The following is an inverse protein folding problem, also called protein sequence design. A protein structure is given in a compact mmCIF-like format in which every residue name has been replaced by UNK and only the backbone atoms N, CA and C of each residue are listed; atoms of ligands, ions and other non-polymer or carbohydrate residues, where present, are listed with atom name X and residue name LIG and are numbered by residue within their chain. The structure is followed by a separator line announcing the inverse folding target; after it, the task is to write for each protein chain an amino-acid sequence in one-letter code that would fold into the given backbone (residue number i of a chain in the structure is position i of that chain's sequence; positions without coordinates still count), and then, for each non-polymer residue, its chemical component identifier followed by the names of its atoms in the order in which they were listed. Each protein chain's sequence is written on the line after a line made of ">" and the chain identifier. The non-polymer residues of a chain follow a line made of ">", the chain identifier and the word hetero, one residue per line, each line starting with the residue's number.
data_IF_792000799916
#
_entry.id   IF_792000799916
#
_cell.length_a   1.000
_cell.length_b   1.000
_cell.length_c   1.000
_cell.angle_alpha   90.00
_cell.angle_beta   90.00
_cell.angle_gamma   90.00
#
_symmetry.space_group_name_H-M   'P 1'
#
loop_
_entity.id
_entity.type
_entity.pdbx_description
1 polymer ?
#
# COMPACT_ATOMS: atom_id res chain seq x y z
N UNK A 1 9.85 -61.23 24.98
CA UNK A 1 10.45 -59.65 25.04
C UNK A 1 11.42 -59.43 23.66
N UNK A 2 11.15 -59.14 22.86
CA UNK A 2 11.54 -59.05 21.20
C UNK A 2 10.52 -58.66 20.57
N UNK A 3 10.73 -57.85 19.57
CA UNK A 3 10.33 -57.11 18.37
C UNK A 3 8.83 -56.44 18.43
N UNK A 4 8.68 -55.22 19.53
CA UNK A 4 7.76 -53.71 18.66
C UNK A 4 8.43 -52.83 19.28
N UNK A 5 9.30 -52.68 18.28
CA UNK A 5 10.46 -50.96 18.57
C UNK A 5 10.96 -50.54 17.35
N UNK A 6 10.58 -50.90 16.32
CA UNK A 6 11.01 -50.14 14.99
C UNK A 6 10.21 -49.52 14.13
N UNK A 7 9.13 -49.48 14.25
CA UNK A 7 8.52 -49.38 13.14
C UNK A 7 7.78 -47.42 13.57
N UNK A 8 8.37 -47.01 14.48
CA UNK A 8 7.75 -45.42 15.49
C UNK A 8 8.81 -44.43 14.88
N UNK A 9 10.07 -45.35 14.22
CA UNK A 9 11.44 -44.22 14.24
C UNK A 9 11.89 -43.46 12.87
N UNK A 10 10.56 -44.13 12.00
CA UNK A 10 10.90 -43.72 10.19
C UNK A 10 9.91 -43.00 9.96
N UNK A 11 8.93 -42.40 10.43
CA UNK A 11 7.95 -41.24 10.25
C UNK A 11 7.99 -40.06 11.42
N UNK A 12 9.16 -39.80 11.67
CA UNK A 12 9.19 -38.33 12.34
C UNK A 12 10.49 -37.76 11.83
N UNK A 13 11.44 -38.45 10.71
CA UNK A 13 12.43 -38.01 9.64
C UNK A 13 12.26 -37.47 8.47
N UNK A 14 11.13 -36.80 8.17
CA UNK A 14 10.42 -36.27 6.70
C UNK A 14 9.89 -35.14 6.51
N UNK A 15 8.92 -34.68 8.30
CA UNK A 15 8.46 -33.59 8.30
C UNK A 15 9.00 -32.21 8.92
N UNK A 16 10.20 -32.81 9.23
CA UNK A 16 11.11 -31.49 9.98
C UNK A 16 12.17 -30.87 8.69
N UNK A 17 12.13 -31.26 7.81
CA UNK A 17 13.00 -30.54 7.41
C UNK A 17 13.19 -29.41 6.30
N UNK A 18 11.49 -29.09 5.98
CA UNK A 18 11.31 -27.88 5.47
C UNK A 18 10.95 -26.51 6.68
N UNK A 19 11.23 -26.67 7.66
CA UNK A 19 10.93 -25.60 8.69
C UNK A 19 11.57 -25.08 9.11
N UNK A 20 13.31 -25.60 9.04
CA UNK A 20 14.35 -25.20 9.46
C UNK A 20 15.22 -24.48 8.59
N UNK A 21 14.94 -24.77 7.58
CA UNK A 21 16.15 -23.94 6.48
C UNK A 21 15.33 -22.46 5.88
N UNK A 22 14.68 -22.36 6.36
CA UNK A 22 13.59 -20.37 6.44
C UNK A 22 13.89 -20.09 7.24
N UNK A 23 14.36 -20.23 9.05
CA UNK A 23 14.54 -19.68 9.34
C UNK A 23 16.23 -19.15 10.06
N UNK A 24 17.14 -20.07 9.51
CA UNK A 24 19.13 -20.23 9.77
C UNK A 24 19.48 -19.33 8.73
N UNK A 25 18.48 -19.37 7.57
CA UNK A 25 18.88 -18.55 6.45
C UNK A 25 19.24 -17.03 6.81
N UNK A 26 18.66 -16.40 7.53
CA UNK A 26 18.32 -15.20 8.08
C UNK A 26 19.59 -14.64 8.80
N UNK A 27 20.42 -15.32 9.63
CA UNK A 27 20.95 -15.29 10.87
C UNK A 27 22.98 -15.01 10.19
N UNK A 28 23.11 -15.43 8.91
CA UNK A 28 24.55 -15.67 8.92
C UNK A 28 25.09 -14.67 7.68
N UNK A 29 24.41 -13.62 7.91
CA UNK A 29 25.39 -12.44 5.83
C UNK A 29 25.31 -11.08 6.77
N UNK A 30 26.20 -11.08 7.69
CA UNK A 30 26.78 -9.83 8.36
C UNK A 30 28.40 -10.30 8.64
N UNK A 31 29.69 -9.86 8.16
CA UNK A 31 30.80 -10.11 8.09
C UNK A 31 31.05 -11.27 7.31
N UNK A 32 31.90 -10.77 6.31
CA UNK A 32 32.60 -11.16 5.70
C UNK A 32 33.91 -11.39 6.42
N UNK A 33 34.59 -12.26 6.63
CA UNK A 33 36.40 -12.38 7.30
C UNK A 33 37.25 -11.88 6.51
N UNK A 34 38.14 -11.16 6.77
CA UNK A 34 38.72 -10.43 6.02
C UNK A 34 39.95 -11.68 5.78
N UNK A 35 40.31 -12.16 4.58
CA UNK A 35 41.29 -12.62 3.61
C UNK A 35 41.47 -12.88 2.04
N UNK A 36 41.73 -12.21 1.26
CA UNK A 36 42.16 -12.66 0.42
C UNK A 36 40.88 -12.41 -0.76
N UNK A 37 41.16 -10.88 -0.83
CA UNK A 37 40.52 -10.56 -2.51
C UNK A 37 42.10 -9.48 -2.66
N UNK A 38 42.35 -10.50 -4.03
CA UNK A 38 43.30 -9.23 -5.11
C UNK A 38 42.19 -8.33 -5.40
N UNK A 39 43.07 -7.04 -4.96
CA UNK A 39 42.92 -5.19 -5.69
C UNK A 39 42.58 -5.60 -7.29
N UNK A 40 41.78 -5.48 -7.88
CA UNK A 40 41.65 -5.43 -8.94
C UNK A 40 41.77 -3.96 -9.27
N UNK A 41 42.82 -3.58 -9.88
CA UNK A 41 42.78 -1.99 -10.19
C UNK A 41 41.55 -1.49 -11.39
N UNK A 42 41.46 0.32 -11.09
CA UNK A 42 40.31 0.39 -11.13
C UNK A 42 40.50 0.27 -13.07
N UNK A 43 40.28 -0.77 -14.09
CA UNK A 43 40.11 -0.63 -15.18
C UNK A 43 38.82 -0.16 -16.31
N UNK A 44 39.77 0.67 -17.41
CA UNK A 44 38.50 0.89 -18.29
C UNK A 44 37.62 0.17 -19.02
N UNK A 45 36.11 0.25 -18.58
CA UNK A 45 35.17 -0.41 -18.78
C UNK A 45 33.42 0.28 -18.40
N UNK A 46 33.21 0.99 -17.78
CA UNK A 46 32.22 1.82 -17.63
C UNK A 46 31.94 2.81 -18.65
N UNK A 47 31.84 1.96 -19.81
CA UNK A 47 30.94 2.77 -20.64
C UNK A 47 29.35 3.11 -19.91
N UNK A 48 28.99 4.35 -19.96
CA UNK A 48 27.31 5.09 -20.00
C UNK A 48 26.93 4.36 -20.99
N UNK A 49 25.65 3.62 -20.44
CA UNK A 49 25.04 2.81 -21.92
C UNK A 49 24.39 3.43 -22.07
N UNK A 50 25.48 3.31 -24.07
CA UNK A 50 24.97 4.30 -25.25
C UNK A 50 23.80 4.02 -25.62
N UNK A 51 22.98 5.72 -25.89
CA UNK A 51 21.93 5.83 -26.19
C UNK A 51 21.27 4.99 -27.03
N UNK A 52 20.38 4.27 -27.19
CA UNK A 52 19.94 3.49 -28.42
C UNK A 52 18.38 4.34 -28.70
N UNK A 53 18.74 5.10 -29.95
CA UNK A 53 17.53 5.84 -30.36
C UNK A 53 16.56 4.88 -30.81
N UNK A 54 16.71 3.56 -30.99
CA UNK A 54 15.54 3.07 -31.46
C UNK A 54 14.70 2.51 -30.28
N UNK A 55 15.28 2.66 -29.15
CA UNK A 55 14.55 2.42 -28.01
C UNK A 55 13.25 2.92 -27.81
N UNK A 56 11.83 2.30 -27.86
CA UNK A 56 10.75 3.38 -27.50
C UNK A 56 10.64 3.90 -26.36
N UNK A 57 10.53 4.97 -26.02
CA UNK A 57 10.47 5.76 -24.68
C UNK A 57 9.11 5.49 -24.05
N UNK A 58 9.11 4.83 -22.58
CA UNK A 58 8.15 4.81 -22.28
C UNK A 58 6.92 5.81 -22.25
N UNK A 59 5.81 5.77 -22.34
CA UNK A 59 4.76 6.86 -22.81
C UNK A 59 3.87 6.53 -21.57
N UNK A 60 3.62 8.51 -21.34
CA UNK A 60 2.75 8.47 -20.13
C UNK A 60 1.03 7.62 -20.82
N UNK A 61 0.85 7.16 -20.07
CA UNK A 61 -1.02 6.44 -20.51
C UNK A 61 -2.04 7.63 -19.23
N UNK A 62 -2.99 7.86 -20.04
CA UNK A 62 -3.79 8.80 -19.75
C UNK A 62 -4.63 7.35 -18.58
N UNK A 63 -4.69 8.32 -17.25
CA UNK A 63 -5.52 7.78 -16.12
C UNK A 63 -4.55 7.02 -15.49
N UNK A 64 -3.53 6.80 -15.70
CA UNK A 64 -2.37 6.06 -14.97
C UNK A 64 -1.30 6.21 -14.17
N UNK A 65 -0.51 6.06 -13.79
CA UNK A 65 0.59 6.76 -12.88
C UNK A 65 1.72 6.33 -13.24
N UNK A 66 1.80 4.75 -13.07
CA UNK A 66 3.50 4.59 -13.65
C UNK A 66 3.60 5.19 -15.14
N UNK A 67 4.66 5.93 -15.42
CA UNK A 67 5.20 5.65 -17.07
C UNK A 67 5.47 4.79 -17.89
N UNK A 68 6.44 3.92 -17.19
CA UNK A 68 7.04 2.87 -17.90
C UNK A 68 6.28 1.70 -17.00
N UNK A 69 6.74 0.81 -17.75
CA UNK A 69 6.49 -1.08 -17.42
C UNK A 69 7.82 -1.93 -16.89
N UNK A 70 8.54 -1.28 -16.13
CA UNK A 70 9.88 -1.88 -16.26
C UNK A 70 9.38 -3.37 -15.09
N UNK A 71 10.55 -4.21 -15.68
CA UNK A 71 10.84 -5.32 -15.02
C UNK A 71 10.70 -5.59 -13.89
N UNK A 72 10.24 -6.49 -13.63
CA UNK A 72 10.46 -6.99 -11.63
C UNK A 72 11.95 -7.15 -11.44
N UNK A 73 11.83 -7.16 -9.72
CA UNK A 73 13.15 -7.45 -9.64
C UNK A 73 13.88 -8.87 -10.14
N UNK A 74 13.13 -9.69 -10.29
CA UNK A 74 12.92 -11.13 -9.86
C UNK A 74 12.69 -11.65 -11.76
N UNK A 75 13.08 -11.10 -12.15
CA UNK A 75 12.70 -11.60 -13.79
C UNK A 75 14.53 -11.75 -14.36
N UNK A 76 14.37 -12.47 -14.90
CA UNK A 76 15.69 -13.21 -15.48
C UNK A 76 16.17 -12.35 -16.82
N UNK A 77 14.90 -11.20 -17.38
CA UNK A 77 15.41 -11.30 -18.47
C UNK A 77 14.45 -9.93 -18.39
N UNK A 78 14.82 -8.44 -19.36
CA UNK A 78 14.74 -7.26 -19.30
C UNK A 78 14.01 -7.42 -20.87
N UNK A 79 12.53 -7.02 -20.87
CA UNK A 79 12.00 -6.33 -21.89
C UNK A 79 12.04 -4.96 -22.53
N UNK A 80 12.56 -4.90 -23.34
CA UNK A 80 12.43 -3.07 -24.25
C UNK A 80 12.04 -3.31 -25.44
N UNK A 81 11.01 -2.16 -25.31
CA UNK A 81 10.42 -2.21 -26.45
C UNK A 81 11.15 -1.14 -27.71
N UNK A 82 11.67 -1.82 -28.84
CA UNK A 82 12.16 -0.83 -29.81
C UNK A 82 11.37 -0.64 -30.93
N UNK A 83 11.65 0.17 -31.71
CA UNK A 83 10.79 1.05 -33.04
C UNK A 83 11.52 0.20 -34.39
N UNK A 84 10.65 -0.71 -34.63
CA UNK A 84 11.51 -1.49 -35.93
C UNK A 84 11.48 -0.60 -37.08
N UNK A 85 10.97 0.51 -36.96
CA UNK A 85 10.60 1.34 -38.21
C UNK A 85 9.36 1.29 -39.03
N UNK A 86 8.79 0.16 -38.56
CA UNK A 86 7.65 -0.35 -39.49
C UNK A 86 5.97 0.11 -38.50
N UNK A 87 6.46 1.12 -37.84
CA UNK A 87 5.26 1.72 -36.84
C UNK A 87 5.16 3.38 -37.05
N UNK A 88 6.47 3.84 -37.23
CA UNK A 88 6.56 5.69 -37.64
C UNK A 88 5.43 6.11 -38.13
N UNK A 89 5.10 5.26 -38.99
CA UNK A 89 3.98 6.39 -40.13
C UNK A 89 2.25 5.91 -39.61
N UNK A 90 2.14 4.67 -38.82
CA UNK A 90 0.64 4.48 -38.50
C UNK A 90 0.67 4.93 -37.01
N UNK A 91 1.62 5.79 -36.36
CA UNK A 91 1.55 6.18 -34.77
C UNK A 91 1.15 7.63 -34.50
N UNK A 92 1.24 8.26 -35.37
CA UNK A 92 1.28 9.90 -35.67
C UNK A 92 -0.46 10.24 -35.43
N UNK A 93 -1.41 9.38 -36.00
CA UNK A 93 -2.81 9.56 -36.01
C UNK A 93 -3.77 8.54 -35.02
N UNK A 94 -3.37 7.59 -34.25
CA UNK A 94 -4.01 6.32 -33.28
C UNK A 94 -3.42 7.16 -32.03
N UNK A 95 -5.04 7.25 -31.15
CA UNK A 95 -5.13 7.37 -30.00
C UNK A 95 -4.92 5.82 -29.18
N UNK A 96 -3.48 5.59 -28.83
CA UNK A 96 -3.03 4.79 -28.50
C UNK A 96 -3.57 3.63 -27.35
N UNK A 97 -4.25 2.48 -27.97
CA UNK A 97 -4.89 1.61 -27.40
C UNK A 97 -4.99 1.25 -25.38
N UNK A 98 -5.83 2.09 -25.12
CA UNK A 98 -6.03 2.60 -23.56
C UNK A 98 -6.16 1.05 -23.47
N UNK A 99 -4.83 1.14 -22.47
CA UNK A 99 -4.60 0.01 -21.71
C UNK A 99 -6.16 -0.57 -20.75
N UNK A 100 -6.58 -1.52 -20.64
CA UNK A 100 -7.46 -1.95 -20.21
C UNK A 100 -6.82 -2.90 -18.58
N UNK A 101 -7.77 -1.90 -17.78
CA UNK A 101 -7.31 -3.14 -16.28
C UNK A 101 -7.96 -4.51 -16.09
N UNK A 102 -7.24 -5.64 -16.05
CA UNK A 102 -7.51 -7.07 -15.85
C UNK A 102 -7.59 -7.64 -14.24
N UNK A 103 -8.19 -8.61 -14.33
CA UNK A 103 -8.68 -8.94 -12.81
C UNK A 103 -8.84 -10.50 -12.84
N UNK A 104 -6.99 -10.83 -12.00
CA UNK A 104 -7.52 -12.67 -12.06
C UNK A 104 -7.80 -12.91 -10.29
N UNK A 105 -7.88 -14.11 -10.62
CA UNK A 105 -8.35 -14.60 -9.00
C UNK A 105 -7.05 -14.79 -7.97
N UNK A 106 -6.94 -14.22 -6.80
CA UNK A 106 -6.13 -14.69 -6.34
C UNK A 106 -6.77 -16.00 -4.86
N UNK A 107 -5.86 -16.92 -5.37
CA UNK A 107 -6.28 -18.27 -4.34
C UNK A 107 -5.70 -18.57 -3.23
N UNK A 108 -6.08 -17.29 -2.14
CA UNK A 108 -5.85 -17.01 -1.22
C UNK A 108 -5.48 -18.32 -0.28
N UNK A 109 -5.33 -18.79 0.59
CA UNK A 109 -5.76 -19.63 1.76
C UNK A 109 -6.36 -19.35 3.27
N UNK A 110 -5.96 -17.70 3.01
CA UNK A 110 -5.79 -16.91 4.50
C UNK A 110 -5.86 -15.73 4.04
N UNK A 111 -7.20 -14.63 4.43
CA UNK A 111 -7.21 -13.22 4.42
C UNK A 111 -6.78 -12.51 5.62
N UNK A 112 -6.61 -12.63 6.92
CA UNK A 112 -5.93 -12.07 7.40
C UNK A 112 -4.25 -12.25 7.72
N UNK A 113 -3.57 -10.67 7.46
CA UNK A 113 -2.33 -11.09 7.16
C UNK A 113 -1.88 -10.08 8.57
N UNK A 114 -0.69 -10.36 9.10
CA UNK A 114 0.02 -10.28 10.57
C UNK A 114 1.41 -9.56 10.28
N UNK A 115 1.53 -8.35 11.19
CA UNK A 115 2.68 -7.62 11.08
C UNK A 115 3.60 -7.38 12.37
N UNK A 116 4.47 -7.01 12.47
CA UNK A 116 5.56 -7.11 13.90
C UNK A 116 6.08 -5.47 13.73
N UNK A 117 5.62 -4.45 12.83
CA UNK A 117 6.36 -2.86 12.71
C UNK A 117 6.20 -2.34 13.69
N UNK A 118 6.53 -1.89 14.55
CA UNK A 118 6.05 -0.49 15.45
C UNK A 118 6.06 0.96 15.26
N UNK A 119 5.88 0.94 14.19
CA UNK A 119 5.30 1.98 12.94
C UNK A 119 3.75 2.33 12.85
N UNK A 120 3.25 1.44 13.23
CA UNK A 120 1.33 0.82 12.87
C UNK A 120 1.07 0.92 14.03
N UNK A 121 -0.30 0.76 14.08
CA UNK A 121 -0.86 0.87 15.72
C UNK A 121 -1.67 -0.17 15.69
N UNK A 122 -1.22 -1.01 14.86
CA UNK A 122 -1.89 -2.79 14.30
C UNK A 122 -1.06 -3.74 14.01
N UNK A 123 -1.53 -5.02 14.43
CA UNK A 123 -0.33 -6.03 14.07
C UNK A 123 -1.19 -6.63 12.88
N UNK A 124 -2.55 -6.30 12.38
CA UNK A 124 -3.24 -7.49 11.35
C UNK A 124 -3.95 -6.26 10.47
N UNK A 125 -4.12 -6.94 9.40
CA UNK A 125 -4.76 -6.42 8.32
C UNK A 125 -5.57 -7.71 7.06
N UNK A 126 -6.28 -7.31 6.19
CA UNK A 126 -7.00 -7.56 5.24
C UNK A 126 -6.93 -7.13 4.11
N UNK A 127 -6.63 -7.05 2.55
CA UNK A 127 -6.29 -6.52 1.53
C UNK A 127 -7.25 -7.18 0.52
N UNK A 128 -8.40 -7.26 0.17
CA UNK A 128 -9.26 -8.03 -0.67
C UNK A 128 -8.97 -7.89 -1.78
N UNK A 129 -7.81 -7.12 -2.41
CA UNK A 129 -7.38 -7.13 -3.07
C UNK A 129 -5.62 -7.38 -3.49
N UNK A 130 -4.88 -7.74 -4.82
CA UNK A 130 -3.59 -7.28 -5.21
C UNK A 130 -3.38 -6.57 -6.45
N UNK A 131 -2.73 -5.46 -6.18
CA UNK A 131 -2.93 -4.30 -6.99
C UNK A 131 -3.68 -3.27 -6.98
N UNK A 132 -4.09 -2.57 -7.26
CA UNK A 132 -4.56 -1.04 -6.84
C UNK A 132 -4.52 -0.09 -8.02
N UNK A 133 -6.13 -0.22 -9.18
CA UNK A 133 -6.47 0.72 -10.02
C UNK A 133 -6.74 2.31 -9.86
N UNK A 134 -6.16 2.87 -8.53
CA UNK A 134 -5.97 4.36 -8.82
C UNK A 134 -4.34 4.74 -9.02
N UNK A 135 -3.40 3.58 -8.63
CA UNK A 135 -2.59 4.08 -9.58
C UNK A 135 -1.19 4.82 -8.87
N UNK A 136 -1.54 5.09 -7.78
CA UNK A 136 -0.62 6.12 -6.89
C UNK A 136 0.82 5.53 -7.43
N UNK A 137 1.77 7.15 -7.90
CA UNK A 137 3.32 6.40 -8.45
C UNK A 137 3.77 6.69 -7.02
N UNK A 138 3.07 7.34 -5.93
CA UNK A 138 4.29 6.65 -4.97
C UNK A 138 4.16 5.30 -4.09
N UNK A 139 2.69 4.55 -4.51
CA UNK A 139 2.19 3.82 -3.42
C UNK A 139 3.97 2.73 -3.12
N UNK A 140 3.74 2.77 -1.93
CA UNK A 140 4.75 1.58 -1.65
C UNK A 140 4.77 0.29 -1.24
N UNK A 141 3.23 -0.22 -1.88
CA UNK A 141 3.20 -1.99 -2.30
C UNK A 141 2.87 -1.79 -3.92
N UNK A 142 3.65 -1.31 -4.78
CA UNK A 142 4.22 -1.33 -6.30
C UNK A 142 5.21 -2.53 -6.10
N UNK A 143 6.30 -2.64 -5.38
CA UNK A 143 7.06 -4.03 -5.21
C UNK A 143 6.22 -5.35 -5.19
N UNK A 144 5.28 -5.21 -4.66
CA UNK A 144 5.00 -6.56 -4.56
C UNK A 144 4.29 -7.25 -5.75
N UNK A 145 3.99 -6.68 -6.92
CA UNK A 145 4.05 -7.22 -8.11
C UNK A 145 5.34 -8.44 -8.66
N UNK A 146 6.42 -7.57 -7.97
CA UNK A 146 7.92 -8.37 -8.97
C UNK A 146 7.40 -9.86 -8.28
N UNK A 147 6.86 -9.84 -7.03
CA UNK A 147 6.81 -11.60 -6.37
C UNK A 147 5.93 -12.31 -7.06
N UNK A 148 4.90 -11.41 -8.18
CA UNK A 148 4.03 -12.21 -8.90
C UNK A 148 4.43 -12.30 -10.46
N UNK A 149 6.07 -12.23 -11.09
CA UNK A 149 6.41 -12.04 -11.75
C UNK A 149 6.09 -11.27 -12.79
N UNK A 150 5.47 -9.69 -12.49
CA UNK A 150 4.86 -8.49 -12.90
C UNK A 150 5.20 -7.83 -12.32
N UNK A 151 5.48 -6.59 -13.35
CA UNK A 151 6.10 -4.87 -13.40
C UNK A 151 5.77 -4.44 -12.16
N UNK A 152 6.27 -3.75 -11.30
CA UNK A 152 5.81 -2.47 -9.95
C UNK A 152 5.36 -1.52 -10.80
N UNK A 153 5.58 -1.10 -12.36
CA UNK A 153 5.22 -0.15 -12.84
C UNK A 153 3.85 -0.22 -13.37
N UNK A 154 2.96 -0.12 -14.73
CA UNK A 154 1.91 -0.13 -15.18
C UNK A 154 1.22 -1.45 -14.77
N UNK A 155 1.87 -2.63 -14.76
CA UNK A 155 1.16 -4.40 -14.10
C UNK A 155 0.53 -4.20 -13.09
N UNK A 156 1.50 -3.08 -12.22
CA UNK A 156 0.71 -3.08 -10.58
C UNK A 156 -1.05 -2.53 -10.27
N UNK A 157 -0.92 -1.57 -11.57
CA UNK A 157 -2.47 -0.79 -11.55
C UNK A 157 -3.19 -0.87 -12.75
N UNK A 158 -2.80 -2.07 -13.57
CA UNK A 158 -3.25 -2.51 -14.57
C UNK A 158 -3.93 -4.32 -14.73
N UNK A 159 -2.93 -4.79 -13.98
CA UNK A 159 -3.04 -6.51 -14.05
C UNK A 159 -3.35 -6.96 -12.26
N UNK A 160 -4.51 -6.58 -11.52
CA UNK A 160 -5.58 -6.82 -10.66
C UNK A 160 -5.42 -8.44 -10.32
N UNK A 161 -5.40 -8.59 -9.02
CA UNK A 161 -5.82 -9.75 -8.40
C UNK A 161 -6.93 -9.69 -7.39
N UNK A 162 -8.42 -10.12 -7.06
CA UNK A 162 -9.06 -10.06 -6.35
C UNK A 162 -9.51 -11.81 -5.66
N UNK A 163 -9.60 -11.68 -4.20
CA UNK A 163 -9.98 -12.60 -3.50
C UNK A 163 -11.60 -13.02 -3.23
N UNK A 164 -11.90 -13.58 -4.64
CA UNK A 164 -13.62 -14.08 -3.80
C UNK A 164 -14.12 -14.60 -2.69
N UNK A 165 -13.26 -15.80 -2.32
CA UNK A 165 -13.53 -16.54 -0.93
C UNK A 165 -13.27 -15.62 0.22
N UNK A 166 -12.76 -14.73 0.21
CA UNK A 166 -12.05 -13.86 0.99
C UNK A 166 -13.29 -13.49 2.45
N UNK A 167 -14.74 -13.74 2.44
CA UNK A 167 -15.72 -13.55 3.36
C UNK A 167 -15.76 -15.15 4.24
N UNK A 168 -15.94 -16.08 3.12
CA UNK A 168 -15.82 -17.75 3.71
C UNK A 168 -14.52 -17.47 4.36
N UNK A 169 -13.17 -17.49 3.80
CA UNK A 169 -12.17 -17.33 4.52
C UNK A 169 -11.95 -17.01 5.85
N UNK A 170 -12.26 -15.87 5.74
CA UNK A 170 -13.04 -14.80 7.49
C UNK A 170 -12.96 -15.55 8.41
N UNK A 171 -14.67 -15.76 8.26
CA UNK A 171 -15.35 -16.31 9.00
C UNK A 171 -14.69 -18.07 9.58
N UNK A 172 -14.11 -18.45 8.48
CA UNK A 172 -13.54 -19.67 8.92
C UNK A 172 -12.08 -19.44 10.08
N UNK A 173 -11.37 -18.30 9.36
CA UNK A 173 -10.64 -18.08 10.57
C UNK A 173 -10.40 -17.46 12.13
N UNK A 174 -11.90 -16.74 11.86
CA UNK A 174 -12.83 -16.30 12.91
C UNK A 174 -13.53 -17.59 14.08
N UNK A 175 -13.77 -18.57 13.04
CA UNK A 175 -14.52 -19.44 13.82
C UNK A 175 -12.90 -20.83 14.82
N UNK A 176 -11.87 -19.92 14.63
CA UNK A 176 -10.96 -20.88 15.25
C UNK A 176 -10.78 -20.20 17.11
N UNK A 177 -11.28 -21.92 17.88
CA UNK A 177 -11.11 -21.64 19.07
C UNK A 177 -10.24 -20.65 20.05
N UNK A 178 -9.24 -20.55 19.43
CA UNK A 178 -7.66 -19.75 19.86
C UNK A 178 -7.45 -18.19 19.09
N UNK A 179 -8.52 -18.00 18.44
CA UNK A 179 -8.49 -16.58 17.87
C UNK A 179 -8.92 -15.38 18.82
N UNK A 180 -7.98 -14.72 19.22
CA UNK A 180 -8.42 -13.60 19.98
C UNK A 180 -8.77 -12.03 19.13
N UNK A 181 -9.62 -11.85 19.32
CA UNK A 181 -9.96 -10.57 18.35
C UNK A 181 -9.24 -8.97 18.94
N UNK A 182 -8.51 -8.60 17.90
CA UNK A 182 -7.71 -7.13 17.60
C UNK A 182 -8.35 -6.32 16.64
N UNK A 183 -8.03 -5.19 16.46
CA UNK A 183 -8.46 -4.06 15.72
C UNK A 183 -7.58 -4.84 14.29
N UNK A 184 -8.92 -5.08 13.17
CA UNK A 184 -8.37 -5.19 11.54
C UNK A 184 -8.37 -4.21 11.09
N UNK A 185 -7.27 -3.86 10.52
CA UNK A 185 -6.87 -2.38 9.27
C UNK A 185 -7.23 -3.64 8.31
N UNK A 186 -8.38 -2.78 7.19
CA UNK A 186 -8.40 -3.08 6.09
C UNK A 186 -8.10 -2.03 4.93
N UNK A 187 -7.33 -2.38 3.75
CA UNK A 187 -7.04 -1.58 3.11
C UNK A 187 -5.46 -1.19 3.24
N UNK A 188 -4.27 -2.09 3.74
CA UNK A 188 -3.12 -1.54 3.81
C UNK A 188 -2.31 -1.79 2.94
N UNK A 189 -2.53 -2.36 1.91
CA UNK A 189 -1.51 -2.26 0.85
C UNK A 189 -2.36 -2.27 -0.36
N UNK A 190 -3.75 -2.35 -0.42
CA UNK A 190 -4.29 -1.85 -1.66
C UNK A 190 -5.67 -1.22 -1.22
N UNK A 191 -5.71 -0.37 -2.32
CA UNK A 191 -7.29 0.11 -1.90
C UNK A 191 -8.42 -0.78 -1.64
N UNK A 192 -9.65 -0.79 -0.57
CA UNK A 192 -10.21 -1.72 -0.40
C UNK A 192 -11.93 -0.93 -1.56
N UNK A 193 -11.63 0.63 -1.88
CA UNK A 193 -12.90 0.93 -2.50
C UNK A 193 -12.45 1.47 -3.66
N UNK A 194 -11.46 0.87 -4.61
CA UNK A 194 -10.84 0.97 -5.48
C UNK A 194 -11.74 0.55 -6.81
N UNK A 195 -11.92 1.45 -7.93
CA UNK A 195 -13.09 1.43 -9.09
C UNK A 195 -13.21 -0.10 -8.94
N UNK A 196 -13.16 -0.75 -9.47
CA UNK A 196 -13.52 -2.56 -9.60
C UNK A 196 -14.13 -3.03 -8.29
N UNK A 197 -13.73 -2.29 -7.34
CA UNK A 197 -15.18 -2.38 -5.72
C UNK A 197 -16.29 -1.91 -5.90
N UNK A 198 -16.39 -1.39 -6.97
CA UNK A 198 -18.15 -1.07 -7.46
C UNK A 198 -18.69 -2.49 -7.84
N UNK A 199 -18.23 -3.35 -8.55
CA UNK A 199 -19.01 -4.46 -9.44
C UNK A 199 -19.16 -5.40 -8.24
N UNK A 200 -17.59 -5.75 -7.09
CA UNK A 200 -17.39 -6.60 -6.51
C UNK A 200 -17.46 -7.35 -5.42
N UNK A 201 -17.69 -5.80 -4.81
CA UNK A 201 -18.87 -5.79 -3.52
C UNK A 201 -17.88 -6.78 -2.18
N UNK A 202 -16.51 -6.50 -2.57
CA UNK A 202 -15.83 -8.06 -2.10
C UNK A 202 -15.48 -7.26 0.05
N UNK A 203 -15.28 -5.61 -0.48
CA UNK A 203 -14.97 -4.97 1.03
C UNK A 203 -16.49 -5.13 1.95
N UNK A 204 -17.53 -4.96 0.99
CA UNK A 204 -19.11 -4.76 1.48
C UNK A 204 -19.03 -6.41 2.62
N UNK A 205 -19.06 -7.29 1.99
CA UNK A 205 -19.12 -8.75 1.97
C UNK A 205 -18.16 -9.10 3.27
N UNK A 206 -16.66 -8.77 3.27
CA UNK A 206 -15.75 -8.17 4.33
C UNK A 206 -16.31 -8.18 5.58
N UNK A 207 -17.14 -6.27 5.34
CA UNK A 207 -17.69 -5.81 6.70
C UNK A 207 -18.25 -6.09 7.23
N UNK A 208 -19.24 -7.08 6.39
CA UNK A 208 -20.53 -7.74 7.18
C UNK A 208 -20.08 -9.30 7.76
N UNK A 209 -19.32 -10.02 7.73
CA UNK A 209 -18.19 -10.84 8.41
C UNK A 209 -18.15 -10.52 10.00
N UNK A 210 -17.30 -9.14 9.75
CA UNK A 210 -16.80 -8.47 10.47
C UNK A 210 -18.39 -8.07 11.54
N UNK A 211 -18.95 -7.50 11.18
CA UNK A 211 -19.86 -7.00 11.48
C UNK A 211 -20.90 -8.20 12.25
N UNK A 212 -21.16 -9.25 11.87
CA UNK A 212 -21.51 -10.33 12.30
C UNK A 212 -20.69 -11.40 13.57
N UNK A 213 -19.69 -11.46 13.32
CA UNK A 213 -19.26 -11.63 14.27
C UNK A 213 -18.77 -10.16 15.49
N UNK A 214 -19.28 -8.86 15.56
CA UNK A 214 -19.11 -8.05 16.61
C UNK A 214 -17.60 -7.60 16.51
N UNK A 215 -16.95 -7.82 15.19
CA UNK A 215 -15.28 -7.63 15.62
C UNK A 215 -15.20 -6.56 14.78
N UNK A 216 -14.16 -5.91 16.00
CA UNK A 216 -13.54 -4.47 15.56
C UNK A 216 -12.93 -4.43 14.29
N UNK A 217 -12.94 -3.05 13.59
CA UNK A 217 -12.35 -2.88 12.45
C UNK A 217 -11.81 -1.15 11.94
N UNK A 218 -10.87 -1.45 11.22
CA UNK A 218 -10.68 0.17 10.55
C UNK A 218 -10.58 0.14 8.93
N UNK A 219 -11.08 1.04 8.38
CA UNK A 219 -10.78 1.14 6.75
C UNK A 219 -9.77 1.94 6.68
N UNK A 220 -8.77 1.86 5.45
CA UNK A 220 -7.96 2.43 4.96
C UNK A 220 -8.78 2.87 3.65
N UNK A 221 -8.55 4.21 3.16
CA UNK A 221 -8.98 4.41 1.69
C UNK A 221 -8.86 5.66 1.49
N UNK A 222 -8.57 5.74 -0.11
CA UNK A 222 -8.83 7.23 -1.45
C UNK A 222 -9.75 7.24 -1.61
N UNK A 223 -11.12 6.36 -1.78
CA UNK A 223 -12.02 6.02 -2.32
C UNK A 223 -13.54 6.44 -1.70
N UNK A 224 -13.72 7.27 -2.38
CA UNK A 224 -15.11 8.07 -1.58
C UNK A 224 -16.51 7.17 -1.41
N UNK A 225 -16.32 5.95 -2.53
CA UNK A 225 -17.14 4.68 -2.44
C UNK A 225 -17.51 4.15 -1.44
N UNK A 226 -16.56 4.57 0.16
CA UNK A 226 -16.72 4.11 1.54
C UNK A 226 -17.80 4.42 1.96
N UNK A 227 -18.42 5.27 1.35
CA UNK A 227 -19.80 5.98 1.52
C UNK A 227 -21.08 5.16 1.18
N UNK A 228 -21.06 4.20 0.42
CA UNK A 228 -21.99 3.26 0.49
C UNK A 228 -22.07 2.00 1.27
N UNK A 229 -21.11 1.91 2.10
CA UNK A 229 -20.78 1.25 3.52
C UNK A 229 -21.60 1.59 4.74
N UNK A 230 -22.01 2.95 4.55
CA UNK A 230 -21.81 3.45 6.18
C UNK A 230 -22.77 2.43 6.73
N UNK A 231 -23.85 2.21 6.18
CA UNK A 231 -25.12 1.47 6.96
C UNK A 231 -24.98 0.07 7.33
N UNK A 232 -23.45 -0.13 6.90
CA UNK A 232 -22.73 -1.13 7.53
C UNK A 232 -21.68 -0.76 8.89
N UNK A 233 -21.05 0.31 8.19
CA UNK A 233 -19.99 0.78 9.24
C UNK A 233 -20.44 1.70 10.52
N UNK A 234 -21.58 2.25 10.27
CA UNK A 234 -22.14 3.24 11.70
C UNK A 234 -22.86 2.41 12.69
N UNK A 235 -23.62 1.33 12.56
CA UNK A 235 -23.77 0.62 13.41
C UNK A 235 -22.31 -0.01 14.49
N UNK A 236 -21.81 -0.41 13.51
CA UNK A 236 -20.06 -1.09 14.43
C UNK A 236 -19.54 0.57 15.40
N UNK A 237 -19.18 1.58 14.44
CA UNK A 237 -18.93 2.96 14.90
C UNK A 237 -19.73 3.28 16.56
N UNK A 238 -21.02 3.19 16.12
CA UNK A 238 -21.70 3.34 17.54
C UNK A 238 -21.62 2.27 18.74
N UNK A 239 -20.37 1.23 18.84
CA UNK A 239 -20.51 0.72 19.56
C UNK A 239 -18.92 0.68 19.74
N UNK A 240 -18.07 2.05 19.36
CA UNK A 240 -16.49 1.58 19.13
C UNK A 240 -15.84 0.77 18.84
N UNK A 241 -16.55 0.11 17.49
CA UNK A 241 -16.07 -0.94 17.02
C UNK A 241 -15.41 -0.57 15.25
N UNK A 242 -16.35 0.40 14.83
CA UNK A 242 -15.55 0.71 13.70
C UNK A 242 -14.84 2.25 13.43
N UNK A 243 -13.89 2.25 12.43
CA UNK A 243 -13.71 3.52 12.26
C UNK A 243 -12.99 3.45 10.50
N UNK A 244 -13.09 4.83 9.98
CA UNK A 244 -12.25 5.20 8.28
C UNK A 244 -11.57 6.25 9.00
N UNK A 245 -10.34 5.72 8.10
CA UNK A 245 -9.23 6.45 7.39
C UNK A 245 -8.92 7.01 6.01
N UNK A 246 -9.35 8.34 5.98
CA UNK A 246 -9.21 8.47 4.61
C UNK A 246 -8.00 9.58 3.99
N UNK A 247 -7.29 8.97 2.96
CA UNK A 247 -5.77 9.65 2.73
C UNK A 247 -6.14 10.74 1.70
N UNK A 248 -5.84 11.97 2.18
CA UNK A 248 -5.99 13.44 1.25
C UNK A 248 -4.31 13.55 1.24
N UNK A 249 -4.22 13.40 0.24
CA UNK A 249 -2.37 14.50 -0.24
C UNK A 249 -2.30 15.36 -0.34
N UNK A 250 -3.50 15.99 -1.05
CA UNK A 250 -3.31 17.48 -1.72
C UNK A 250 -4.74 18.06 -2.03
N UNK A 251 -4.89 19.29 -1.75
CA UNK A 251 -6.58 19.69 -1.83
C UNK A 251 -6.48 20.23 -3.84
N UNK A 252 -4.80 20.41 -4.19
CA UNK A 252 -4.94 20.60 -5.41
C UNK A 252 -4.84 19.72 -6.78
N UNK A 253 -6.01 19.99 -7.45
CA UNK A 253 -6.83 19.27 -8.45
C UNK A 253 -5.98 18.03 -9.22
N UNK A 254 -5.15 19.03 -10.10
CA UNK A 254 -4.44 19.10 -10.81
C UNK A 254 -2.86 17.90 -10.02
N UNK A 255 -2.26 18.06 -9.17
CA UNK A 255 -1.39 17.69 -8.60
C UNK A 255 -1.99 15.97 -8.12
N UNK A 256 -3.12 16.10 -7.03
CA UNK A 256 -3.83 14.64 -7.18
C UNK A 256 -3.79 13.80 -8.33
N UNK A 257 -4.72 14.66 -9.18
CA UNK A 257 -4.69 13.59 -10.77
C UNK A 257 -3.25 13.47 -11.08
N UNK A 258 -2.50 13.44 -11.28
CA UNK A 258 -1.00 13.13 -11.45
C UNK A 258 -0.72 12.03 -10.69
N UNK A 259 -0.52 12.03 -8.95
CA UNK A 259 0.10 11.75 -8.58
C UNK A 259 -1.04 9.92 -8.01
N UNK A 260 -2.36 10.63 -8.24
CA UNK A 260 -3.12 9.61 -7.89
C UNK A 260 -4.33 9.26 -8.82
N UNK A 261 -4.38 9.12 -10.19
CA UNK A 261 -5.33 9.34 -11.40
C UNK A 261 -6.48 8.68 -11.28
N UNK A 262 -6.79 7.36 -10.37
CA UNK A 262 -8.05 7.18 -10.51
C UNK A 262 -8.64 6.90 -9.05
N UNK A 263 -7.61 7.67 -8.27
CA UNK A 263 -8.17 7.99 -6.69
C UNK A 263 -9.35 8.92 -6.91
N UNK A 264 -10.43 9.17 -5.63
CA UNK A 264 -11.52 9.87 -5.66
C UNK A 264 -10.84 11.53 -5.77
N UNK A 265 -11.42 12.34 -6.62
CA UNK A 265 -10.84 14.05 -6.45
C UNK A 265 -10.62 14.41 -5.13
N UNK A 266 -9.68 15.13 -5.00
CA UNK A 266 -9.42 15.50 -3.28
C UNK A 266 -10.97 16.41 -2.74
N UNK A 267 -11.90 17.38 -3.62
CA UNK A 267 -13.09 17.35 -2.99
C UNK A 267 -14.16 16.23 -2.66
N UNK A 268 -13.59 15.24 -3.59
CA UNK A 268 -15.12 14.36 -3.13
C UNK A 268 -14.49 13.27 -2.07
N UNK A 269 -13.05 13.69 -1.42
CA UNK A 269 -12.61 12.88 0.04
C UNK A 269 -13.26 13.81 0.96
N UNK A 270 -13.28 14.88 0.78
CA UNK A 270 -12.92 15.83 1.48
C UNK A 270 -15.39 15.73 2.26
N UNK A 271 -15.89 15.63 1.10
CA UNK A 271 -17.28 15.18 1.18
C UNK A 271 -17.66 13.57 1.39
N UNK A 272 -16.84 12.65 1.48
CA UNK A 272 -16.68 11.65 1.92
C UNK A 272 -16.14 11.80 3.39
N UNK A 273 -15.43 12.27 4.25
CA UNK A 273 -15.37 12.77 5.42
C UNK A 273 -16.27 13.17 5.84
N UNK A 274 -17.30 14.23 4.96
CA UNK A 274 -18.56 14.92 5.97
C UNK A 274 -19.40 13.92 5.81
N UNK A 275 -19.72 12.92 5.00
CA UNK A 275 -21.12 11.72 5.22
C UNK A 275 -20.92 11.16 6.07
N UNK A 276 -18.79 10.39 6.78
CA UNK A 276 -19.16 9.84 7.51
C UNK A 276 -18.64 10.17 8.64
N UNK A 277 -18.61 11.21 9.09
CA UNK A 277 -18.50 12.16 10.33
C UNK A 277 -20.11 12.45 10.83
N UNK A 278 -20.74 12.95 10.01
CA UNK A 278 -22.47 13.15 10.12
C UNK A 278 -23.18 11.84 10.53
N UNK A 279 -22.56 10.39 9.78
CA UNK A 279 -23.29 9.02 10.57
C UNK A 279 -22.45 8.91 11.58
N UNK A 280 -21.55 9.30 12.23
CA UNK A 280 -21.23 8.90 13.57
C UNK A 280 -19.78 8.17 13.52
N UNK A 281 -19.16 8.02 12.54
CA UNK A 281 -18.40 7.08 12.14
C UNK A 281 -17.28 8.32 12.51
N UNK A 282 -16.16 7.80 13.72
CA UNK A 282 -14.53 8.61 13.39
C UNK A 282 -14.38 8.43 12.29
N UNK A 283 -13.26 9.50 11.95
CA UNK A 283 -12.78 9.65 9.99
C UNK A 283 -11.50 10.29 10.98
N UNK A 284 -10.26 9.37 10.59
CA UNK A 284 -8.99 10.16 10.43
C UNK A 284 -8.96 10.14 9.45
N UNK A 285 -7.64 11.33 9.41
CA UNK A 285 -7.31 11.97 7.77
C UNK A 285 -5.97 11.34 7.82
N UNK A 286 -5.08 10.68 6.69
CA UNK A 286 -3.79 10.53 6.60
C UNK A 286 -3.38 11.30 5.58
N UNK A 287 -2.83 12.34 6.03
CA UNK A 287 -1.69 13.19 4.77
C UNK A 287 -0.19 12.88 4.33
N UNK A 288 -0.90 11.22 3.42
CA UNK A 288 0.57 10.19 3.37
C UNK A 288 0.47 10.42 1.42
N UNK A 289 1.23 10.32 1.34
CA UNK A 289 2.65 10.79 1.71
C UNK A 289 2.61 12.72 1.69
N UNK A 290 3.42 13.43 2.73
CA UNK A 290 3.71 14.31 2.19
C UNK A 290 4.76 14.60 1.39
N UNK A 291 5.40 15.29 0.40
CA UNK A 291 6.47 15.54 -0.22
C UNK A 291 6.83 16.88 -0.61
N UNK A 292 8.11 17.01 -0.65
CA UNK A 292 8.51 18.32 -0.05
C UNK A 292 8.89 18.97 -1.50
N UNK A 293 8.42 20.20 -1.58
CA UNK A 293 8.46 20.86 -2.68
C UNK A 293 7.45 20.64 -3.89
N UNK A 294 6.48 19.87 -3.52
CA UNK A 294 5.50 19.28 -4.27
C UNK A 294 3.94 19.43 -3.92
N UNK A 295 3.58 18.90 -2.27
CA UNK A 295 2.45 19.46 -1.65
C UNK A 295 2.52 20.02 -0.09
N UNK A 296 4.03 20.38 0.43
CA UNK A 296 4.64 20.71 1.82
C UNK A 296 3.94 21.92 2.27
N UNK A 297 3.95 22.73 1.07
CA UNK A 297 3.17 24.07 1.08
C UNK A 297 1.44 24.43 1.44
N UNK A 298 1.23 22.84 1.05
CA UNK A 298 -0.62 22.42 1.91
C UNK A 298 -0.57 22.27 3.20
N UNK A 299 0.24 21.89 4.11
CA UNK A 299 0.28 21.42 5.09
C UNK A 299 -0.76 21.62 6.14
N UNK A 300 -0.95 23.08 6.49
CA UNK A 300 -1.87 24.11 7.21
C UNK A 300 -3.02 24.34 6.60
N UNK A 301 -3.55 24.13 5.17
CA UNK A 301 -4.81 24.41 4.34
C UNK A 301 -5.48 22.60 4.32
N UNK A 302 -4.48 22.21 4.16
CA UNK A 302 -5.13 20.76 4.40
C UNK A 302 -5.47 19.99 5.65
N UNK A 303 -4.78 20.67 6.49
CA UNK A 303 -5.43 20.44 8.16
C UNK A 303 -7.02 21.22 8.38
N UNK A 304 -6.86 21.94 7.96
CA UNK A 304 -8.19 22.81 8.02
C UNK A 304 -9.36 22.67 7.25
N UNK A 305 -8.95 22.19 6.07
CA UNK A 305 -9.99 21.71 5.27
C UNK A 305 -10.47 20.20 5.66
N UNK A 306 -9.93 19.41 6.29
CA UNK A 306 -10.30 17.97 6.70
C UNK A 306 -10.90 18.15 8.32
N UNK A 307 -10.43 19.32 8.86
CA UNK A 307 -11.16 19.42 10.26
C UNK A 307 -12.32 19.87 10.00
N UNK A 308 -12.51 20.89 9.10
CA UNK A 308 -14.11 21.73 8.30
C UNK A 308 -14.95 20.39 8.22
N UNK A 309 -14.31 19.25 7.24
CA UNK A 309 -15.15 18.35 6.69
C UNK A 309 -15.05 17.61 7.75
N UNK A 310 -14.81 17.32 8.76
CA UNK A 310 -15.38 16.60 10.32
C UNK A 310 -14.74 15.39 10.79
N UNK A 311 -13.46 15.24 10.09
CA UNK A 311 -12.54 14.82 10.60
C UNK A 311 -12.24 14.82 12.12
N UNK A 312 -11.54 13.98 12.96
CA UNK A 312 -11.68 13.91 14.71
C UNK A 312 -10.30 13.49 14.62
N UNK A 313 -9.32 13.44 13.62
CA UNK A 313 -7.76 13.05 14.08
C UNK A 313 -7.18 12.76 12.52
N UNK A 314 -5.61 13.52 12.46
CA UNK A 314 -5.19 14.18 11.40
C UNK A 314 -3.40 13.19 11.48
N UNK A 315 -3.12 12.78 10.49
CA UNK A 315 -1.63 12.12 10.97
C UNK A 315 -0.80 12.22 9.28
N UNK A 316 0.52 12.79 9.48
CA UNK A 316 1.56 12.22 8.22
C UNK A 316 2.56 11.50 8.15
N UNK A 317 2.67 11.40 6.80
CA UNK A 317 4.38 10.67 6.66
C UNK A 317 4.57 11.33 5.28
N UNK A 318 5.89 11.42 5.55
CA UNK A 318 6.75 11.73 4.56
C UNK A 318 6.55 10.92 3.21
N UNK A 319 6.94 10.78 1.93
CA UNK A 319 7.34 9.88 1.29
C UNK A 319 8.57 9.18 1.71
N UNK A 320 8.33 7.69 0.55
CA UNK A 320 8.67 6.47 1.06
C UNK A 320 9.04 6.27 -0.52
N UNK A 321 10.27 5.81 -0.82
CA UNK A 321 10.56 5.21 -2.35
C UNK A 321 11.11 4.28 -2.13
N UNK A 322 10.82 2.88 -1.46
CA UNK A 322 11.36 1.52 -1.09
C UNK A 322 11.86 1.33 -2.54
N UNK A 323 13.06 0.22 -3.35
CA UNK A 323 13.00 -0.56 -3.99
C UNK A 323 12.72 0.33 -5.20
N UNK A 324 11.81 -0.29 -6.95
CA UNK A 324 11.65 0.04 -7.98
C UNK A 324 11.01 1.52 -7.85
N UNK A 325 10.22 2.24 -6.74
CA UNK A 325 9.09 3.10 -6.55
C UNK A 325 10.01 4.26 -6.63
N UNK A 326 11.65 4.60 -6.23
CA UNK A 326 12.50 5.34 -6.59
C UNK A 326 12.65 5.92 -7.95
N UNK A 327 13.16 4.61 -8.13
CA UNK A 327 12.83 4.77 -10.43
C UNK A 327 11.73 5.77 -10.56
N UNK A 328 10.66 4.63 -10.30
CA UNK A 328 9.25 5.28 -11.10
C UNK A 328 8.99 6.48 -10.88
N UNK A 329 9.42 6.93 -9.62
CA UNK A 329 8.98 8.45 -8.89
C UNK A 329 9.94 9.66 -9.44
N UNK A 330 11.14 8.99 -9.62
CA UNK A 330 12.19 10.19 -10.62
C UNK A 330 11.83 10.06 -12.08
N UNK A 331 11.30 8.76 -12.46
CA UNK A 331 10.58 9.29 -13.99
C UNK A 331 9.47 9.79 -14.05
N UNK A 332 8.50 10.09 -13.29
CA UNK A 332 7.29 10.19 -13.11
C UNK A 332 7.49 11.56 -12.93
N UNK A 333 8.43 12.59 -12.14
CA UNK A 333 9.04 13.69 -12.06
C UNK A 333 9.64 13.71 -13.49
N UNK A 334 10.21 13.31 -14.00
CA UNK A 334 10.74 13.85 -15.68
C UNK A 334 9.60 13.74 -16.22
N UNK A 335 8.62 13.63 -16.20
CA UNK A 335 7.46 13.68 -17.28
C UNK A 335 6.20 14.49 -16.84
N UNK A 336 6.24 14.91 -15.51
CA UNK A 336 5.21 15.83 -15.32
C UNK A 336 5.83 17.28 -14.77
N UNK A 337 7.22 17.22 -14.19
CA UNK A 337 7.44 18.46 -12.95
C UNK A 337 9.06 18.63 -13.12
N UNK A 338 9.64 18.31 -14.76
CA UNK A 338 10.88 18.28 -14.83
C UNK A 338 11.92 19.67 -14.29
N UNK A 339 11.10 20.41 -14.08
CA UNK A 339 11.52 22.01 -13.79
C UNK A 339 11.68 21.70 -11.92
N UNK A 340 11.15 20.82 -11.30
CA UNK A 340 11.41 20.33 -9.97
C UNK A 340 11.82 19.28 -9.68
N UNK A 341 12.25 18.26 -10.75
CA UNK A 341 12.71 17.03 -10.23
C UNK A 341 14.12 16.79 -9.34
N UNK A 342 14.94 17.69 -10.03
CA UNK A 342 16.44 17.98 -8.98
C UNK A 342 15.61 18.70 -7.72
N UNK A 343 15.06 19.88 -7.39
CA UNK A 343 14.70 20.18 -6.20
C UNK A 343 14.21 18.58 -5.31
N UNK A 344 13.16 18.49 -5.55
CA UNK A 344 12.04 17.25 -4.96
C UNK A 344 13.17 16.22 -4.60
N UNK A 345 14.50 15.97 -5.13
CA UNK A 345 14.75 14.61 -4.99
C UNK A 345 15.91 14.86 -4.17
N UNK A 346 16.24 16.27 -4.31
CA UNK A 346 17.56 16.81 -3.71
C UNK A 346 17.03 16.83 -2.04
N UNK A 347 15.48 17.42 -2.07
CA UNK A 347 14.99 17.44 -0.75
C UNK A 347 14.58 16.22 0.28
N UNK A 348 13.93 14.98 -1.03
CA UNK A 348 14.08 13.82 -0.36
C UNK A 348 15.61 13.13 0.30
N UNK A 349 16.32 13.29 -0.32
CA UNK A 349 17.91 12.42 0.24
C UNK A 349 18.28 13.14 1.37
N UNK A 350 17.67 14.80 1.08
CA UNK A 350 18.46 15.67 2.92
C UNK A 350 17.58 14.87 4.09
N UNK A 351 16.41 14.84 3.83
CA UNK A 351 15.42 14.04 4.65
C UNK A 351 16.00 12.85 5.16
N UNK A 352 17.08 11.59 4.41
CA UNK A 352 17.02 10.21 4.05
C UNK A 352 18.89 10.44 4.19
N UNK A 353 19.52 10.92 4.76
CA UNK A 353 21.29 11.27 4.74
C UNK A 353 21.87 10.73 3.73
N UNK A 354 21.19 11.39 2.60
CA UNK A 354 21.78 11.68 1.27
C UNK A 354 21.31 10.30 0.74
N UNK A 355 20.52 9.58 1.21
CA UNK A 355 19.96 8.24 0.21
C UNK A 355 18.56 8.46 -0.41
N UNK A 356 17.78 7.69 -1.54
CA UNK A 356 16.85 8.01 -1.62
C UNK A 356 15.72 7.54 -0.86
N UNK A 357 16.20 6.49 -0.27
CA UNK A 357 15.29 5.94 0.95
C UNK A 357 16.16 5.50 2.06
N UNK A 358 15.56 5.25 3.43
CA UNK A 358 15.81 4.47 4.87
C UNK A 358 14.63 3.45 5.24
N UNK A 359 15.22 2.55 5.55
CA UNK A 359 14.25 0.98 5.95
C UNK A 359 13.85 0.99 7.29
N UNK A 360 14.72 1.77 7.81
CA UNK A 360 14.92 1.63 9.30
C UNK A 360 13.24 1.57 9.99
N UNK A 361 12.87 1.21 10.99
CA UNK A 361 11.55 1.54 11.94
C UNK A 361 11.81 3.09 12.48
N UNK A 362 10.85 3.64 12.65
CA UNK A 362 11.17 5.15 13.74
C UNK A 362 11.03 6.30 12.36
N UNK A 363 12.56 5.63 11.66
CA UNK A 363 12.67 6.96 10.84
C UNK A 363 12.35 7.17 9.57
N UNK A 364 11.66 5.50 8.54
CA UNK A 364 11.23 5.51 7.40
C UNK A 364 10.21 6.39 6.72
N UNK A 365 9.24 6.59 7.76
CA UNK A 365 7.87 7.20 7.82
C UNK A 365 7.81 8.81 8.04
N UNK A 366 8.90 8.99 8.72
CA UNK A 366 9.10 10.61 8.89
C UNK A 366 10.28 10.99 8.85
N UNK A 367 11.15 10.57 7.84
CA UNK A 367 12.74 11.63 7.72
C UNK A 367 13.74 11.65 8.99
N UNK A 368 14.48 12.36 8.64
CA UNK A 368 15.74 12.60 9.41
C UNK A 368 16.05 14.20 9.26
N UNK A 369 16.53 14.75 9.73
CA UNK A 369 17.66 16.71 9.50
C UNK A 369 16.54 17.42 9.17
N UNK A 370 16.76 18.63 9.34
CA UNK A 370 16.15 19.73 9.06
C UNK A 370 14.75 20.38 8.67
N UNK A 371 14.84 19.66 7.27
CA UNK A 371 13.48 19.05 6.35
C UNK A 371 12.67 19.01 6.89
N UNK A 372 12.63 17.40 7.22
CA UNK A 372 11.62 16.43 8.07
C UNK A 372 11.26 17.10 9.62
N UNK A 373 11.96 17.36 10.14
CA UNK A 373 11.90 18.48 11.41
C UNK A 373 10.80 19.65 11.20
N UNK A 374 11.14 20.30 10.18
CA UNK A 374 10.63 21.32 9.69
C UNK A 374 9.10 21.39 9.15
N UNK A 375 8.72 20.07 8.35
CA UNK A 375 7.79 19.33 7.63
C UNK A 375 6.75 18.39 9.55
N UNK A 376 7.36 18.24 10.43
CA UNK A 376 6.91 17.84 11.76
C UNK A 376 6.00 18.42 12.55
N UNK A 377 6.83 20.11 12.43
CA UNK A 377 6.98 20.76 13.33
C UNK A 377 5.57 21.69 13.01
N UNK A 378 5.62 21.92 11.66
CA UNK A 378 4.62 22.54 10.77
C UNK A 378 3.54 21.61 11.08
N UNK A 379 3.47 20.71 10.46
CA UNK A 379 2.33 19.48 10.87
C UNK A 379 1.84 19.66 12.18
N UNK A 380 2.38 19.39 13.32
CA UNK A 380 2.07 19.61 14.82
C UNK A 380 1.37 20.47 15.37
N UNK A 381 1.71 21.53 14.62
CA UNK A 381 1.20 23.14 15.07
C UNK A 381 -0.06 23.46 14.24
N UNK A 382 -0.27 22.93 12.83
CA UNK A 382 -1.46 23.03 12.58
C UNK A 382 -2.53 21.93 13.17
N UNK A 383 -2.16 20.44 13.29
CA UNK A 383 -2.86 19.31 14.01
C UNK A 383 -3.69 20.21 15.51
N UNK A 384 -2.70 20.89 16.19
CA UNK A 384 -2.86 21.32 17.62
C UNK A 384 -3.47 22.60 17.34
N UNK A 385 -3.44 23.41 16.46
CA UNK A 385 -4.57 24.50 16.84
C UNK A 385 -6.21 24.23 16.14
N UNK A 386 -5.96 22.88 15.29
CA UNK A 386 -7.35 22.35 15.42
C UNK A 386 -7.98 21.12 16.06
N UNK A 387 -6.97 21.03 17.41
CA UNK A 387 -7.74 19.81 18.57
C UNK A 387 -8.19 18.53 17.51
N UNK A 388 -6.75 18.27 16.66
CA UNK A 388 -6.70 16.82 16.15
C UNK A 388 -5.92 15.99 16.21
N UNK A 389 -5.74 15.70 17.78
CA UNK A 389 -4.32 15.33 18.45
C UNK A 389 -4.45 13.42 18.41
N UNK A 390 -5.49 13.36 18.50
CA UNK A 390 -5.90 11.40 18.73
C UNK A 390 -6.23 10.71 17.65
N UNK A 391 -5.62 10.02 16.93
CA UNK A 391 -5.36 9.15 16.55
C UNK A 391 -5.24 7.93 17.15
N UNK A 392 -6.69 7.13 17.55
CA UNK A 392 -6.80 5.73 18.32
C UNK A 392 -7.29 4.98 17.46
N UNK A 393 -6.60 3.82 17.33
CA UNK A 393 -7.30 2.21 16.92
C UNK A 393 -7.33 1.79 18.11
N UNK A 394 -7.65 2.32 19.56
CA UNK A 394 -8.37 1.45 20.51
C UNK A 394 -10.37 1.38 20.37
N UNK A 395 -10.26 -0.19 19.51
CA UNK A 395 -11.88 -0.60 19.06
C UNK A 395 -11.76 -1.22 20.23
N UNK A 396 -13.37 -1.43 20.27
CA UNK A 396 -13.81 -2.29 21.61
C UNK A 396 -13.89 -3.43 21.06
N UNK A 397 -12.73 -4.60 21.52
CA UNK A 397 -13.00 -6.35 21.27
C UNK A 397 -13.63 -7.12 22.05
N UNK A 398 -14.65 -6.54 22.87
CA UNK A 398 -14.90 -7.24 24.06
C UNK A 398 -16.18 -8.06 24.05
N UNK A 399 -16.81 -7.89 22.93
CA UNK A 399 -18.06 -7.72 22.24
C UNK A 399 -18.02 -8.77 20.85
N UNK A 400 -16.83 -9.32 20.62
CA UNK A 400 -16.75 -10.21 19.69
C UNK A 400 -17.34 -11.64 19.77
N UNK A 401 -17.72 -12.43 19.00
CA UNK A 401 -18.62 -13.62 19.12
C UNK A 401 -18.12 -14.23 17.93
N UNK A 402 -17.76 -15.24 18.35
CA UNK A 402 -17.20 -16.25 17.15
C UNK A 402 -18.08 -17.00 16.04
N UNK A 403 -18.04 -16.80 14.96
CA UNK A 403 -19.33 -17.44 14.26
C UNK A 403 -18.97 -19.34 14.30
N UNK A 404 -20.10 -19.64 14.28
CA UNK A 404 -20.03 -20.88 13.57
C UNK A 404 -19.39 -21.49 12.43
N UNK A 405 -19.18 -22.15 11.69
CA UNK A 405 -17.73 -22.39 10.82
C UNK A 405 -18.43 -23.40 9.70
N UNK A 406 -19.61 -23.63 10.12
CA UNK A 406 -21.30 -24.28 8.94
C UNK A 406 -22.12 -22.50 9.12
N UNK A 407 -21.68 -21.42 9.06
CA UNK A 407 -22.49 -20.17 8.53
C UNK A 407 -24.16 -19.97 8.72
N UNK A 408 -24.39 -21.17 9.90
CA UNK A 408 -25.42 -20.76 10.92
C UNK A 408 -25.49 -19.99 12.08
N UNK A 409 -26.11 -18.64 12.28
CA UNK A 409 -26.21 -17.88 13.24
C UNK A 409 -26.83 -18.62 14.55
N UNK A 410 -26.40 -18.76 15.74
CA UNK A 410 -26.62 -19.53 16.47
C UNK A 410 -27.76 -18.89 17.20
N UNK A 411 -29.47 -18.94 16.83
CA UNK A 411 -30.67 -18.86 17.51
C UNK A 411 -30.79 -18.97 19.02
N UNK A 412 -30.25 -18.29 19.74
CA UNK A 412 -30.41 -18.00 20.98
C UNK A 412 -30.50 -16.62 21.66
#
# INVERSE_FOLDING_TARGET
>A
MTSVRATWALRISLECSYFVLYFEHMRNIIEPTSDHIETAQPGEGWSHPDFNPDLLPARRQKGRGAVSNIDGRFERHSHQAIDDGWMTSLMEDQDASRIRTTLGIDGARSVITKNQSPDVPFDRSINPYRGCEHGCIYCFARPTHAYLGLSPGLDFETKLFWKPDAPALLRKQLAVKSYMPAPIVIGTSTDPYQPVEREKQLTRSIIKVLGDCHHPFSIITKGALVTRDIDLIAPMAARNRASVAVSVTSLDHRLSNLLEPRASAPHRRLDAIRKLADAGIPVTVLCAPIIPGLNDMEIENLVAAVRDAGATSVSHIVVRLPLEIADLFEEWLEANYPDRKAKVMSLIRQMRDGERYQSEFGTRMRGTGPIADLIARRFDAARKKHGMTGRSLNLDCSGFVHPNANGQMSLF
#
